data_IF_401763306075
#
_entry.id   IF_401763306075
#
_cell.length_a   1.000
_cell.length_b   1.000
_cell.length_c   1.000
_cell.angle_alpha   90.00
_cell.angle_beta   90.00
_cell.angle_gamma   90.00
#
_symmetry.space_group_name_H-M   'P 1'
#
loop_
_entity.id
_entity.type
_entity.pdbx_description
1 polymer ?
#
# COMPACT_ATOMS: atom_id res chain seq x y z
N UNK A 1 4.67 8.20 -5.38
CA UNK A 1 5.48 7.13 -5.18
C UNK A 1 6.81 7.06 -4.78
N UNK A 2 7.54 8.54 -5.14
CA UNK A 2 8.71 8.21 -4.82
C UNK A 2 8.96 8.36 -3.16
N UNK A 3 7.91 9.34 -2.45
CA UNK A 3 8.30 9.37 -0.49
C UNK A 3 8.14 8.03 -0.31
N UNK A 4 7.16 7.04 -1.05
CA UNK A 4 7.41 5.60 0.14
C UNK A 4 8.53 4.70 -0.02
N UNK A 5 9.40 4.90 -1.27
CA UNK A 5 10.51 4.32 -1.23
C UNK A 5 11.88 4.71 -0.89
N UNK A 6 12.00 5.73 -0.30
CA UNK A 6 13.05 6.42 -0.13
C UNK A 6 13.35 6.17 1.51
N UNK A 7 14.05 4.99 2.24
CA UNK A 7 14.02 5.41 3.63
C UNK A 7 14.52 6.39 4.21
N UNK A 8 13.83 6.62 5.35
CA UNK A 8 13.92 7.19 6.53
C UNK A 8 14.85 8.76 6.74
N UNK A 9 15.58 9.33 5.25
CA UNK A 9 16.59 10.45 5.27
C UNK A 9 15.85 11.28 4.07
N UNK A 10 14.94 11.07 3.59
CA UNK A 10 14.41 12.30 2.34
C UNK A 10 13.00 12.76 2.23
N UNK A 11 13.05 14.16 2.77
CA UNK A 11 11.76 14.70 3.10
C UNK A 11 11.42 15.32 1.66
N UNK A 12 10.28 14.57 1.00
CA UNK A 12 9.72 14.79 -0.55
C UNK A 12 8.70 15.88 -0.39
N UNK A 13 8.78 16.80 -0.51
CA UNK A 13 7.55 18.10 -0.91
C UNK A 13 6.63 18.23 -1.90
N UNK A 14 5.60 18.03 -2.23
CA UNK A 14 4.35 18.37 -3.16
C UNK A 14 3.82 19.71 -3.06
N UNK A 15 3.75 20.65 -4.00
CA UNK A 15 3.13 21.84 -3.52
C UNK A 15 3.21 22.49 -2.93
N UNK A 16 4.55 22.41 -1.80
CA UNK A 16 4.44 23.11 -0.98
C UNK A 16 3.98 22.33 0.79
N UNK A 17 3.19 21.47 0.56
CA UNK A 17 3.09 20.31 1.16
C UNK A 17 3.75 18.95 1.26
N UNK A 18 4.48 19.15 2.67
CA UNK A 18 5.55 18.26 3.33
C UNK A 18 5.00 16.58 3.34
N UNK A 19 5.63 16.20 2.30
CA UNK A 19 4.59 14.30 2.51
C UNK A 19 5.96 13.42 3.15
N UNK A 20 5.99 13.44 4.18
CA UNK A 20 6.49 12.84 5.46
C UNK A 20 5.62 11.02 5.74
N UNK A 21 5.83 10.63 4.35
CA UNK A 21 5.86 8.79 4.83
C UNK A 21 7.18 8.10 5.78
N UNK A 22 6.72 8.03 6.42
CA UNK A 22 7.81 7.41 7.27
C UNK A 22 7.71 5.75 7.18
N UNK A 23 6.68 4.77 6.91
CA UNK A 23 6.15 4.39 6.62
C UNK A 23 5.40 3.35 5.19
N UNK A 24 5.63 2.39 4.87
CA UNK A 24 4.46 1.57 4.11
C UNK A 24 3.53 1.62 4.80
N UNK A 25 3.11 1.22 5.61
CA UNK A 25 1.95 1.34 6.59
C UNK A 25 1.45 3.15 6.72
N UNK A 26 1.87 3.91 7.09
CA UNK A 26 1.00 5.34 7.00
C UNK A 26 0.71 5.50 5.42
N UNK A 27 1.44 5.26 4.44
CA UNK A 27 0.95 5.35 3.19
C UNK A 27 -0.14 4.30 2.70
N UNK A 28 -0.24 3.28 2.92
CA UNK A 28 -1.61 2.52 3.07
C UNK A 28 -2.92 2.67 3.45
N UNK A 29 -2.69 3.54 4.90
CA UNK A 29 -3.37 3.85 5.52
C UNK A 29 -3.96 5.05 5.02
N UNK A 30 -3.14 5.73 4.24
CA UNK A 30 -4.02 6.84 3.87
C UNK A 30 -4.99 6.52 2.12
N UNK A 31 -4.60 5.51 1.66
CA UNK A 31 -5.50 5.02 0.33
C UNK A 31 -6.68 4.84 0.85
N UNK A 32 -6.35 4.11 2.23
CA UNK A 32 -7.97 3.46 2.96
C UNK A 32 -9.02 5.10 3.39
N UNK A 33 -8.10 5.65 3.98
CA UNK A 33 -8.94 7.14 4.57
C UNK A 33 -9.40 7.30 2.99
N UNK A 34 -8.84 7.58 2.23
CA UNK A 34 -8.95 7.97 0.80
C UNK A 34 -10.63 7.32 0.14
N UNK A 35 -10.55 5.48 0.22
CA UNK A 35 -11.83 4.75 0.10
C UNK A 35 -12.69 5.15 1.52
N UNK A 36 -12.33 4.74 2.76
CA UNK A 36 -13.44 5.13 3.57
C UNK A 36 -14.06 6.50 3.75
N UNK A 37 -13.59 7.63 2.82
CA UNK A 37 -14.59 8.76 2.74
C UNK A 37 -15.85 8.72 2.24
N UNK A 38 -16.03 7.77 0.95
CA UNK A 38 -17.01 6.89 0.26
C UNK A 38 -18.00 6.10 0.92
N UNK A 39 -17.49 5.69 2.36
CA UNK A 39 -18.82 4.87 2.91
C UNK A 39 -18.88 4.82 4.33
N UNK A 40 -19.67 4.77 5.13
CA UNK A 40 -20.17 4.90 5.97
C UNK A 40 -19.75 3.73 7.58
N UNK A 41 -18.72 2.77 7.10
CA UNK A 41 -18.31 1.92 8.16
C UNK A 41 -16.97 2.20 7.59
N UNK A 42 -15.95 1.68 8.92
CA UNK A 42 -14.42 2.08 8.56
C UNK A 42 -14.00 0.12 8.07
N UNK A 43 -13.07 0.30 6.80
CA UNK A 43 -12.63 -0.55 6.37
C UNK A 43 -11.89 -1.69 6.89
N UNK A 44 -12.43 -2.69 6.95
CA UNK A 44 -11.40 -3.93 7.75
C UNK A 44 -10.07 -3.44 6.98
N UNK A 45 -8.87 -3.64 7.27
CA UNK A 45 -7.40 -3.57 7.10
C UNK A 45 -6.53 -4.97 8.13
N UNK A 46 -5.47 -5.13 7.15
CA UNK A 46 -4.96 -6.44 7.77
C UNK A 46 -3.46 -5.96 7.41
N UNK A 47 -2.66 -5.64 8.21
CA UNK A 47 -1.20 -5.41 7.98
C UNK A 47 -0.56 -6.65 8.51
N UNK A 48 0.42 -7.02 7.25
CA UNK A 48 1.24 -7.69 7.79
C UNK A 48 2.57 -7.90 7.72
N UNK A 49 3.69 -7.77 8.24
CA UNK A 49 5.47 -7.18 8.21
C UNK A 49 5.83 -9.01 7.68
N UNK A 50 6.56 -9.36 6.83
CA UNK A 50 6.94 -11.16 6.60
C UNK A 50 7.67 -10.70 5.95
N UNK A 51 8.87 -10.30 7.05
CA UNK A 51 10.50 -10.92 7.35
C UNK A 51 10.88 -9.11 7.13
N UNK A 52 12.25 -9.52 6.20
CA UNK A 52 12.63 -7.85 6.27
C UNK A 52 12.71 -7.67 4.58
N UNK A 53 11.34 -7.82 3.67
CA UNK A 53 11.74 -7.73 2.38
C UNK A 53 10.45 -8.13 2.24
N UNK A 54 9.16 -8.34 2.74
CA UNK A 54 8.03 -7.95 2.95
C UNK A 54 6.93 -7.47 3.04
N UNK A 55 6.19 -6.48 3.08
CA UNK A 55 5.55 -5.57 3.99
C UNK A 55 3.99 -5.60 2.61
N UNK A 56 2.94 -6.38 3.91
CA UNK A 56 1.66 -6.30 2.96
C UNK A 56 0.60 -5.86 3.23
N UNK A 57 -0.44 -4.86 3.25
CA UNK A 57 -1.54 -4.37 3.20
C UNK A 57 -3.12 -4.76 2.45
N UNK A 58 -3.80 -5.42 3.29
CA UNK A 58 -4.82 -6.09 2.80
C UNK A 58 -6.28 -5.57 3.23
N UNK A 59 -7.20 -4.91 2.61
CA UNK A 59 -8.58 -4.33 2.88
C UNK A 59 -9.69 -4.66 1.80
N UNK A 60 -10.78 -4.58 2.08
CA UNK A 60 -11.95 -4.91 1.17
C UNK A 60 -12.01 -3.98 0.23
N UNK A 61 -12.05 -4.16 -1.08
CA UNK A 61 -12.46 -3.41 -2.50
C UNK A 61 -13.81 -3.72 -2.48
N UNK A 62 -14.54 -2.75 -3.00
CA UNK A 62 -15.50 -2.78 -3.46
C UNK A 62 -15.50 -3.03 -5.00
N UNK A 63 -16.52 -3.95 -5.80
CA UNK A 63 -16.21 -4.60 -6.87
C UNK A 63 -15.37 -5.20 -7.77
N UNK A 64 -14.07 -4.33 -7.78
CA UNK A 64 -12.83 -4.95 -8.22
C UNK A 64 -12.12 -4.65 -7.70
N UNK A 65 -11.23 -5.96 -8.25
CA UNK A 65 -9.40 -6.29 -7.56
C UNK A 65 -8.75 -5.05 -7.90
N UNK A 66 -8.20 -4.60 -6.90
CA UNK A 66 -7.58 -3.42 -6.78
C UNK A 66 -5.96 -3.58 -5.79
N UNK A 67 -4.81 -2.81 -6.48
CA UNK A 67 -3.69 -3.55 -5.83
C UNK A 67 -2.65 -2.09 -6.15
N UNK A 68 -1.61 -2.22 -5.11
CA UNK A 68 -0.78 -1.14 -5.13
C UNK A 68 0.32 -1.56 -4.84
N UNK A 69 1.56 -1.92 -5.33
CA UNK A 69 2.29 -2.99 -5.46
C UNK A 69 3.90 -2.15 -5.58
N UNK A 70 4.95 -2.40 -4.88
CA UNK A 70 6.66 -1.77 -5.05
C UNK A 70 7.43 -2.53 -4.72
N UNK A 71 8.11 -2.52 -5.97
CA UNK A 71 9.29 -3.56 -6.14
C UNK A 71 10.74 -2.30 -6.17
N UNK A 72 11.26 -2.92 -5.21
CA UNK A 72 12.50 -2.17 -5.49
C UNK A 72 12.86 -0.75 -5.15
N UNK A 73 11.50 0.09 -4.41
CA UNK A 73 11.25 1.04 -4.64
C UNK A 73 10.51 2.02 -6.38
N UNK A 74 10.04 0.84 -7.25
CA UNK A 74 9.68 1.25 -8.16
C UNK A 74 7.84 0.41 -7.99
N UNK A 75 7.26 1.62 -8.15
CA UNK A 75 5.91 1.23 -8.16
C UNK A 75 5.07 0.12 -9.56
N UNK A 76 4.95 -0.55 -9.29
CA UNK A 76 3.86 -1.77 -10.24
C UNK A 76 2.64 -1.39 -10.31
N UNK A 77 2.25 -0.72 -11.30
CA UNK A 77 0.87 0.01 -11.65
C UNK A 77 0.22 -1.15 -12.19
N UNK A 78 0.88 -2.29 -13.21
CA UNK A 78 0.23 -3.61 -13.57
C UNK A 78 0.38 -4.69 -12.91
N UNK A 79 0.79 -4.50 -11.71
CA UNK A 79 1.34 -5.70 -10.85
C UNK A 79 2.12 -6.60 -11.25
N UNK A 80 2.56 -7.64 -11.24
CA UNK A 80 3.09 -8.66 -11.56
C UNK A 80 3.41 -10.23 -10.87
N UNK A 81 4.47 -10.64 -11.17
CA UNK A 81 4.62 -12.19 -10.21
C UNK A 81 4.71 -11.85 -8.68
N UNK A 82 4.93 -10.65 -8.33
CA UNK A 82 5.05 -10.42 -6.96
C UNK A 82 3.50 -10.16 -6.61
N UNK A 83 2.75 -9.50 -7.19
CA UNK A 83 1.28 -9.39 -6.91
C UNK A 83 0.59 -10.43 -6.88
N UNK A 84 0.63 -11.44 -7.60
CA UNK A 84 0.02 -12.93 -8.15
C UNK A 84 0.46 -13.74 -6.71
N UNK A 85 1.56 -14.06 -6.47
CA UNK A 85 2.30 -14.48 -5.39
C UNK A 85 1.53 -14.29 -4.32
N UNK A 86 1.15 -13.61 -3.72
CA UNK A 86 0.15 -13.02 -2.59
C UNK A 86 -1.17 -13.23 -2.67
N UNK A 87 -1.43 -12.79 -3.50
CA UNK A 87 -2.92 -12.64 -3.79
C UNK A 87 -3.45 -14.03 -4.11
N UNK A 88 -3.10 -15.08 -4.61
CA UNK A 88 -3.41 -16.53 -4.77
C UNK A 88 -3.37 -17.42 -3.35
N UNK A 89 -1.64 -16.32 -2.31
CA UNK A 89 -1.93 -17.52 -0.97
C UNK A 89 -3.42 -16.79 -0.34
N UNK A 90 -3.73 -15.69 -0.48
CA UNK A 90 -4.76 -15.13 0.30
C UNK A 90 -6.25 -16.14 -0.32
N UNK A 91 -6.07 -16.11 -1.77
CA UNK A 91 -7.41 -16.59 -2.24
C UNK A 91 -7.61 -17.87 -2.22
N UNK A 92 -6.11 -18.91 -2.33
CA UNK A 92 -6.54 -20.12 -2.40
C UNK A 92 -6.85 -21.05 -0.98
N UNK A 93 -7.58 -20.49 -0.36
CA UNK A 93 -7.96 -21.12 1.23
C UNK A 93 -9.48 -20.76 1.24
#
# INVERSE_FOLDING_TARGET
DMAGCLGKTVKVELNGTLIRFKSFRDYADLFLKSAEKSKSTPLPRIHAKVGDRWEICVSLSEGQFQQVSFVNSIATIKGGTHVDYITNQITAH
#
